data_IF_971490368356
#
_entry.id   IF_971490368356
#
_cell.length_a   1.000
_cell.length_b   1.000
_cell.length_c   1.000
_cell.angle_alpha   90.00
_cell.angle_beta   90.00
_cell.angle_gamma   90.00
#
_symmetry.space_group_name_H-M   'P 1'
#
loop_
_entity.id
_entity.type
_entity.pdbx_description
1 polymer ?
#
# COMPACT_ATOMS: atom_id res chain seq x y z
N UNK A 1 8.53 -7.70 -20.79
CA UNK A 1 8.35 -7.89 -19.59
C UNK A 1 6.93 -7.51 -18.79
N UNK A 2 6.23 -8.02 -17.83
CA UNK A 2 5.39 -8.11 -17.45
C UNK A 2 5.09 -7.66 -16.34
N UNK A 3 4.02 -7.39 -15.03
CA UNK A 3 3.48 -7.07 -14.00
C UNK A 3 2.76 -7.42 -13.36
N UNK A 4 2.61 -7.14 -12.32
CA UNK A 4 1.11 -7.19 -11.57
C UNK A 4 0.48 -5.82 -11.73
N UNK A 5 -0.50 -5.17 -11.70
CA UNK A 5 -1.01 -3.68 -11.26
C UNK A 5 -2.29 -4.41 -10.14
N UNK A 6 -1.71 -4.39 -9.29
CA UNK A 6 -2.61 -4.68 -7.85
C UNK A 6 -3.05 -3.62 -7.12
N UNK A 7 -4.63 -3.28 -6.95
CA UNK A 7 -5.07 -2.71 -6.64
C UNK A 7 -5.85 -2.60 -5.23
N UNK A 8 -5.99 -1.19 -4.42
CA UNK A 8 -5.95 -1.49 -2.85
C UNK A 8 -7.17 -0.32 -2.60
N UNK A 9 -8.12 -1.06 -1.84
CA UNK A 9 -8.48 0.07 -1.21
C UNK A 9 -8.38 -0.39 0.14
N UNK A 10 -8.48 1.23 0.82
CA UNK A 10 -8.34 1.58 2.17
C UNK A 10 -10.09 2.47 2.91
N UNK A 11 -9.89 2.09 4.08
CA UNK A 11 -11.17 2.90 5.01
C UNK A 11 -10.62 2.53 6.12
N UNK A 12 -10.09 3.32 6.84
CA UNK A 12 -9.36 3.79 7.95
C UNK A 12 -8.09 2.87 7.62
N UNK A 13 -8.61 1.87 9.03
CA UNK A 13 -7.10 0.79 9.35
C UNK A 13 -7.92 -0.27 8.20
N UNK A 14 -8.69 -0.23 7.64
CA UNK A 14 -9.08 -1.98 6.67
C UNK A 14 -8.94 -1.87 5.39
N UNK A 15 -7.49 -2.12 5.17
CA UNK A 15 -6.83 -2.53 3.69
C UNK A 15 -7.62 -3.46 3.05
N UNK A 16 -7.64 -3.22 1.72
CA UNK A 16 -8.45 -4.54 0.98
C UNK A 16 -7.88 -4.80 -0.44
N UNK A 17 -7.68 -5.97 -1.19
CA UNK A 17 -6.82 -5.77 -2.43
C UNK A 17 -8.46 -6.39 -3.21
N UNK A 18 -8.32 -5.09 -4.20
CA UNK A 18 -10.26 -5.22 -4.63
C UNK A 18 -9.64 -5.22 -6.36
N UNK A 19 -8.57 -5.51 -7.10
CA UNK A 19 -8.13 -6.23 -7.99
C UNK A 19 -7.31 -6.29 -8.33
N UNK A 20 -6.41 -7.38 -9.52
CA UNK A 20 -5.24 -7.95 -9.43
C UNK A 20 -5.13 -8.36 -11.46
N UNK A 21 -4.55 -7.71 -12.14
CA UNK A 21 -4.49 -7.49 -13.38
C UNK A 21 -3.20 -7.68 -13.80
N UNK A 22 -2.57 -8.36 -14.73
CA UNK A 22 -1.16 -8.92 -15.58
C UNK A 22 -1.22 -7.43 -16.50
N UNK A 23 -0.05 -6.89 -16.65
CA UNK A 23 0.04 -5.84 -17.69
C UNK A 23 1.44 -6.03 -18.15
N UNK A 24 1.65 -5.10 -19.02
CA UNK A 24 3.03 -5.23 -20.10
C UNK A 24 3.55 -3.68 -19.50
N UNK A 25 4.29 -4.06 -18.93
CA UNK A 25 5.03 -2.79 -17.97
C UNK A 25 6.20 -3.47 -17.66
N UNK A 26 7.12 -2.26 -16.71
CA UNK A 26 8.29 -2.17 -16.02
C UNK A 26 8.16 -2.31 -14.45
N UNK A 27 7.89 -2.99 -13.51
CA UNK A 27 7.63 -2.59 -12.07
C UNK A 27 8.95 -1.42 -11.63
N UNK A 28 8.52 -1.08 -10.44
CA UNK A 28 9.56 -0.28 -9.84
C UNK A 28 10.72 -1.09 -9.75
N UNK A 29 12.14 -0.77 -9.42
CA UNK A 29 13.15 -1.62 -9.38
C UNK A 29 13.01 -2.13 -7.65
N UNK A 30 13.43 -2.98 -7.25
CA UNK A 30 13.65 -4.24 -5.85
C UNK A 30 14.12 -3.14 -4.56
N UNK A 31 13.74 -2.55 -3.70
CA UNK A 31 14.22 -2.12 -2.35
C UNK A 31 14.45 -2.89 -1.32
N UNK A 32 15.06 -3.89 -1.34
CA UNK A 32 15.15 -5.15 -0.16
C UNK A 32 16.32 -4.38 0.59
N UNK A 33 17.00 -3.95 -0.24
CA UNK A 33 18.44 -3.37 0.46
C UNK A 33 17.75 -2.21 1.45
N UNK A 34 17.29 -1.12 1.07
CA UNK A 34 16.35 -0.13 2.05
C UNK A 34 15.70 -0.95 2.67
N UNK A 35 15.10 -1.70 2.58
CA UNK A 35 14.09 -2.20 4.08
C UNK A 35 14.91 -2.49 5.10
N UNK A 36 15.78 -2.83 5.23
CA UNK A 36 16.48 -3.28 6.31
C UNK A 36 16.56 -1.94 7.64
N UNK A 37 16.49 -0.95 7.00
CA UNK A 37 16.37 0.33 8.07
C UNK A 37 14.95 0.64 7.78
N UNK A 38 14.25 0.09 7.59
CA UNK A 38 12.53 0.84 7.10
C UNK A 38 11.55 -0.06 8.64
N UNK A 39 11.65 -0.14 9.34
CA UNK A 39 10.79 -0.69 10.74
C UNK A 39 10.31 0.08 10.52
N UNK A 40 10.16 1.88 10.32
CA UNK A 40 8.64 2.40 10.65
C UNK A 40 8.62 2.94 8.92
N UNK A 41 7.48 2.36 8.44
CA UNK A 41 7.14 2.40 7.16
C UNK A 41 6.14 2.02 6.28
N UNK A 42 5.80 2.28 5.05
CA UNK A 42 4.90 1.69 4.21
C UNK A 42 5.77 0.45 3.00
N UNK A 43 5.07 -0.90 2.85
CA UNK A 43 6.19 -1.21 1.94
C UNK A 43 4.95 -2.34 1.25
N UNK A 44 5.76 -3.05 0.01
CA UNK A 44 4.84 -4.39 -0.63
C UNK A 44 5.95 -5.36 -0.28
N UNK A 45 5.22 -6.82 -0.43
CA UNK A 45 6.28 -7.46 -0.97
C UNK A 45 6.03 -8.30 -1.63
N UNK A 46 6.36 -8.96 -2.57
CA UNK A 46 5.96 -10.11 -3.48
C UNK A 46 6.75 -11.30 -3.03
N UNK A 47 5.79 -12.54 -2.30
CA UNK A 47 6.15 -13.57 -1.72
C UNK A 47 6.31 -14.44 -2.79
N UNK A 48 6.94 -15.87 -2.49
CA UNK A 48 7.32 -17.51 -2.50
C UNK A 48 5.65 -17.78 -1.45
N UNK A 49 5.97 -19.13 -2.06
CA UNK A 49 5.05 -20.08 -1.64
C UNK A 49 5.49 -20.94 -0.32
N UNK A 50 6.56 -20.29 -0.09
CA UNK A 50 7.47 -20.70 1.58
C UNK A 50 7.38 -19.81 2.15
N UNK A 51 6.99 -18.49 1.82
CA UNK A 51 6.29 -17.00 2.50
C UNK A 51 7.96 -16.23 2.64
N UNK A 52 9.19 -16.77 1.47
CA UNK A 52 10.13 -15.74 1.37
C UNK A 52 10.37 -14.62 0.33
N UNK A 53 10.40 -13.65 0.77
CA UNK A 53 10.18 -12.37 0.07
C UNK A 53 11.31 -12.44 -1.32
N UNK A 54 10.83 -12.30 -2.39
CA UNK A 54 11.54 -12.15 -3.74
C UNK A 54 11.75 -10.78 -4.42
N UNK A 55 10.59 -9.88 -3.88
CA UNK A 55 10.70 -8.91 -4.42
C UNK A 55 9.74 -7.47 -3.12
N UNK A 56 10.60 -6.46 -3.10
CA UNK A 56 10.07 -5.18 -2.13
C UNK A 56 10.04 -4.15 -2.65
N UNK A 57 8.90 -3.06 -2.48
CA UNK A 57 8.91 -2.27 -2.93
C UNK A 57 8.40 -0.69 -1.49
N UNK A 58 9.48 -0.05 -1.66
CA UNK A 58 9.04 0.87 -0.53
C UNK A 58 7.49 2.39 -1.08
N UNK A 59 6.74 2.37 -0.41
CA UNK A 59 5.75 3.14 -0.57
C UNK A 59 5.67 4.59 0.34
N UNK A 60 5.61 5.37 -0.38
CA UNK A 60 5.26 6.82 0.28
C UNK A 60 3.80 6.71 0.52
N UNK A 61 3.88 6.99 2.00
CA UNK A 61 2.39 6.82 2.87
C UNK A 61 1.30 6.81 1.74
N UNK A 62 1.00 5.33 1.59
CA UNK A 62 -0.35 5.20 0.64
C UNK A 62 -1.81 5.33 1.56
N UNK A 63 -1.52 5.44 2.60
CA UNK A 63 -3.16 5.61 3.27
C UNK A 63 -3.18 6.52 3.74
N UNK A 64 -2.57 7.87 3.37
CA UNK A 64 -2.65 9.28 3.32
C UNK A 64 -3.85 9.54 4.52
N UNK A 65 -3.28 9.83 5.60
CA UNK A 65 -4.37 10.29 6.86
C UNK A 65 -4.47 11.57 7.15
N UNK A 66 -4.00 12.56 6.12
CA UNK A 66 -3.83 14.36 6.25
C UNK A 66 -5.04 14.62 4.67
N UNK A 67 -5.20 15.81 5.04
CA UNK A 67 -6.02 16.16 4.40
C UNK A 67 -5.17 18.17 4.05
N UNK A 68 -5.07 18.33 3.06
CA UNK A 68 -4.23 19.85 3.30
C UNK A 68 -5.61 20.58 2.92
N UNK A 69 -6.17 21.63 3.57
CA UNK A 69 -6.74 22.48 3.75
C UNK A 69 -6.03 23.95 3.61
N UNK A 70 -6.82 24.34 2.63
CA UNK A 70 -6.85 25.86 2.26
C UNK A 70 -7.43 27.00 3.11
N UNK A 71 -7.13 27.90 3.49
CA UNK A 71 -7.90 28.61 4.47
C UNK A 71 -8.05 30.29 3.86
N UNK A 72 -9.04 31.25 4.08
CA UNK A 72 -8.81 32.04 4.10
C UNK A 72 -8.05 32.97 5.30
N UNK A 73 -7.61 32.08 6.17
CA UNK A 73 -6.53 32.96 7.40
C UNK A 73 -5.51 32.98 6.62
N UNK A 74 -4.42 34.34 6.54
CA UNK A 74 -3.49 34.47 6.10
C UNK A 74 -2.31 34.08 7.00
N UNK A 75 -2.79 33.94 8.14
CA UNK A 75 -1.51 33.49 8.83
C UNK A 75 -1.80 31.56 8.95
N UNK A 76 -2.76 31.00 8.15
CA UNK A 76 -2.85 29.41 8.22
C UNK A 76 -3.21 29.29 6.53
N UNK A 77 -2.45 29.92 5.61
CA UNK A 77 -3.32 30.35 4.37
C UNK A 77 -3.27 28.76 3.86
N UNK A 78 -2.54 27.63 4.01
CA UNK A 78 -1.93 26.08 3.99
C UNK A 78 -1.49 25.48 5.30
N UNK A 79 -2.81 24.19 5.93
CA UNK A 79 -2.63 23.37 6.87
C UNK A 79 -3.08 22.23 6.12
N UNK A 80 -2.19 21.05 7.33
CA UNK A 80 -3.22 19.41 7.52
C UNK A 80 -3.55 19.51 8.94
N UNK A 81 -4.85 19.25 8.56
CA UNK A 81 -5.70 18.38 9.62
C UNK A 81 -5.69 16.43 9.32
N UNK A 82 -5.96 15.89 10.06
CA UNK A 82 -6.11 14.53 10.20
C UNK A 82 -7.59 14.21 9.35
N UNK A 83 -7.23 13.55 8.48
CA UNK A 83 -8.92 13.08 7.82
C UNK A 83 -9.52 11.94 9.23
N UNK A 84 -11.07 11.88 9.35
CA UNK A 84 -11.23 11.16 10.47
C UNK A 84 -11.47 9.59 9.73
N UNK A 85 -12.01 9.42 8.74
CA UNK A 85 -11.64 8.59 7.99
C UNK A 85 -11.53 8.31 6.58
N UNK A 86 -10.50 8.30 6.84
CA UNK A 86 -9.46 8.27 4.97
C UNK A 86 -9.82 7.33 4.38
N UNK A 87 -11.02 7.44 3.31
CA UNK A 87 -11.02 6.20 2.12
C UNK A 87 -10.77 6.65 0.65
N UNK A 88 -9.60 5.59 0.40
CA UNK A 88 -9.00 6.20 -1.11
C UNK A 88 -8.85 4.33 -1.80
N UNK A 89 -8.32 4.26 -3.23
CA UNK A 89 -7.76 3.94 -3.95
C UNK A 89 -6.40 3.93 -4.15
N UNK A 90 -5.40 2.71 -4.29
CA UNK A 90 -4.21 3.45 -5.06
C UNK A 90 -3.62 1.96 -5.68
N UNK A 91 -2.98 2.33 -6.12
CA UNK A 91 -2.71 0.85 -7.53
C UNK A 91 -0.61 0.58 -6.97
N UNK A 92 -0.17 -0.40 -6.70
CA UNK A 92 0.93 -0.78 -6.82
C UNK A 92 1.28 -1.59 -8.31
N UNK A 93 2.23 -1.26 -8.58
CA UNK A 93 3.30 -2.33 -9.96
C UNK A 93 3.84 -3.10 -9.20
N UNK A 94 4.05 -4.35 -9.78
CA UNK A 94 4.89 -5.53 -8.96
C UNK A 94 5.11 -6.20 -9.74
N UNK A 95 6.47 -7.48 -9.84
CA UNK A 95 6.88 -7.80 -10.99
C UNK A 95 5.96 -9.03 -11.25
N UNK A 96 5.95 -9.88 -12.02
CA UNK A 96 5.01 -10.81 -12.33
C UNK A 96 6.55 -11.87 -12.24
N UNK A 97 6.63 -12.42 -11.11
CA UNK A 97 7.51 -13.61 -11.16
C UNK A 97 7.10 -14.54 -10.70
N UNK A 98 7.63 -15.65 -11.55
CA UNK A 98 7.13 -17.33 -11.63
C UNK A 98 7.00 -17.96 -10.37
N UNK A 99 7.82 -17.58 -9.47
CA UNK A 99 7.72 -18.07 -7.73
C UNK A 99 7.04 -17.42 -7.44
N UNK A 100 6.22 -16.08 -7.67
CA UNK A 100 5.50 -15.23 -7.18
C UNK A 100 3.72 -15.55 -6.82
N UNK A 101 3.91 -15.58 -5.24
CA UNK A 101 2.33 -16.56 -4.95
C UNK A 101 1.72 -15.28 -4.13
N UNK A 102 1.98 -14.81 -3.44
CA UNK A 102 1.26 -13.75 -2.35
C UNK A 102 1.82 -11.97 -2.17
N UNK A 103 1.37 -11.11 -2.63
CA UNK A 103 1.61 -10.19 -2.30
C UNK A 103 0.93 -9.10 -0.64
N UNK A 104 1.96 -8.79 -0.29
CA UNK A 104 2.11 -8.68 1.10
C UNK A 104 2.30 -6.91 1.47
N UNK A 105 0.88 -6.04 1.95
CA UNK A 105 0.98 -4.82 1.88
C UNK A 105 1.49 -5.31 3.82
N UNK A 106 2.57 -3.93 4.15
CA UNK A 106 3.19 -3.70 5.67
C UNK A 106 3.24 -2.21 5.70
N UNK A 107 2.35 -1.73 6.98
CA UNK A 107 2.57 -0.37 7.33
C UNK A 107 1.84 -0.48 8.29
N UNK A 108 1.37 0.96 9.02
CA UNK A 108 1.00 1.23 10.35
C UNK A 108 -0.34 1.42 10.25
N UNK A 109 -1.53 1.45 11.28
CA UNK A 109 -2.72 1.22 11.38
C UNK A 109 -2.65 2.40 11.51
N UNK A 110 -3.47 3.08 10.77
CA UNK A 110 -4.31 4.56 10.64
C UNK A 110 -4.62 5.54 12.31
N UNK A 111 -4.78 4.19 13.57
CA UNK A 111 -5.15 4.43 14.54
C UNK A 111 -4.23 5.50 15.52
N UNK A 112 -4.84 6.81 16.13
CA UNK A 112 -4.49 7.95 16.36
C UNK A 112 -3.83 7.99 18.00
N UNK A 113 -3.27 6.52 18.49
CA UNK A 113 -2.83 6.20 19.44
C UNK A 113 -1.05 5.93 19.53
N UNK A 114 -0.44 7.24 19.33
CA UNK A 114 1.44 7.23 19.04
C UNK A 114 2.32 6.61 19.65
N UNK A 115 2.01 5.48 20.43
CA UNK A 115 2.42 4.08 20.72
C UNK A 115 3.14 3.10 19.56
N UNK A 116 2.30 2.86 18.86
CA UNK A 116 3.15 1.68 17.76
C UNK A 116 3.84 2.64 16.73
N UNK A 117 4.75 2.11 16.57
CA UNK A 117 5.87 3.18 15.86
C UNK A 117 6.43 1.35 14.80
N UNK A 118 6.30 0.18 15.11
CA UNK A 118 6.29 -0.65 14.08
C UNK A 118 5.34 -0.59 13.04
N UNK A 119 5.88 -1.10 11.88
CA UNK A 119 4.88 -1.56 10.36
C UNK A 119 4.56 -3.12 11.35
N UNK A 120 3.27 -3.11 10.34
CA UNK A 120 3.02 -4.52 11.03
C UNK A 120 2.00 -5.05 9.45
N UNK A 121 1.53 -6.38 9.02
CA UNK A 121 0.86 -6.47 8.04
C UNK A 121 -0.52 -5.74 7.63
N UNK A 122 -0.79 -5.51 6.48
CA UNK A 122 -2.18 -5.02 6.91
C UNK A 122 -2.75 -5.73 5.67
N UNK A 123 -2.57 -6.31 5.12
CA UNK A 123 -3.12 -7.43 3.82
C UNK A 123 -2.44 -8.18 3.28
N UNK A 124 -2.53 -9.30 3.42
CA UNK A 124 -1.89 -10.32 2.22
C UNK A 124 -2.70 -10.99 1.00
N UNK A 125 -2.88 -11.02 -0.55
CA UNK A 125 -3.64 -11.81 -1.06
C UNK A 125 -2.35 -12.82 -2.52
N UNK A 126 -3.47 -13.88 -2.81
CA UNK A 126 -2.79 -14.40 -3.78
C UNK A 126 -2.48 -13.66 -4.81
N UNK A 127 -1.62 -13.86 -5.77
CA UNK A 127 -1.52 -13.31 -7.18
C UNK A 127 -1.81 -13.76 -7.83
N UNK A 128 -3.22 -14.35 -8.21
CA UNK A 128 -4.18 -14.04 -9.05
C UNK A 128 -4.23 -13.47 -9.77
N UNK A 129 -5.26 -13.26 -10.57
CA UNK A 129 -6.22 -12.74 -11.63
C UNK A 129 -7.42 -12.62 -11.38
N UNK A 130 -7.93 -11.34 -10.60
CA UNK A 130 -9.07 -10.67 -9.72
C UNK A 130 -9.85 -9.45 -10.38
N UNK A 131 -10.78 -9.57 -11.14
CA UNK A 131 -11.55 -8.65 -11.52
C UNK A 131 -12.01 -7.04 -10.34
N UNK A 132 -11.72 -5.92 -10.86
CA UNK A 132 -11.84 -4.84 -10.16
C UNK A 132 -13.22 -5.03 -9.64
N UNK A 133 -13.78 -5.02 -7.94
CA UNK A 133 -14.86 -4.81 -7.59
C UNK A 133 -15.19 -3.68 -7.02
N UNK A 134 -15.40 -2.68 -7.60
CA UNK A 134 -15.73 -1.47 -6.85
C UNK A 134 -16.77 -1.59 -5.27
N UNK A 135 -17.93 -2.71 -5.57
CA UNK A 135 -19.07 -2.59 -4.55
C UNK A 135 -17.66 -3.05 -3.16
N UNK A 136 -16.62 -3.52 -3.22
CA UNK A 136 -15.82 -3.96 -2.45
C UNK A 136 -15.53 -2.88 -1.80
N UNK A 137 -15.64 -1.39 -2.09
CA UNK A 137 -14.89 -0.03 -1.30
C UNK A 137 -16.37 0.22 -0.27
N UNK A 138 -17.74 -0.75 -0.39
CA UNK A 138 -18.50 -0.22 1.02
C UNK A 138 -18.28 -1.17 2.34
#
# INVERSE_FOLDING_TARGET
MSAWRVTFAYDGDRVRVIGKQRVDTVPPPDDSDAIADVAAGYWVEVRDARGQSLYRQVLANPLNDQLEVFSADPSQPLHRIGAPQPSAVFQVLVPDDQEGHDIVLHGRAVSVEVNERASRQLVRSLLREQDFNPESLA
#
